data_IF_801136450792
#
_entry.id   IF_801136450792
#
_cell.length_a   1.000
_cell.length_b   1.000
_cell.length_c   1.000
_cell.angle_alpha   90.00
_cell.angle_beta   90.00
_cell.angle_gamma   90.00
#
_symmetry.space_group_name_H-M   'P 1'
#
loop_
_entity.id
_entity.type
_entity.pdbx_description
1 polymer ?
#
# COMPACT_ATOMS: atom_id res chain seq x y z
N UNK A 1 36.77 -37.39 1.10
CA UNK A 1 36.85 -36.12 0.88
C UNK A 1 36.16 -36.13 -0.69
N UNK A 2 35.49 -35.49 -0.74
CA UNK A 2 34.58 -34.32 -0.48
C UNK A 2 33.27 -34.06 -0.89
N UNK A 3 31.95 -34.42 -0.44
CA UNK A 3 31.28 -33.64 -0.01
C UNK A 3 30.88 -32.06 -0.54
N UNK A 4 31.16 -32.08 -1.62
CA UNK A 4 30.79 -30.19 -2.11
C UNK A 4 30.02 -30.21 -3.03
N UNK A 5 28.81 -31.13 -3.72
CA UNK A 5 28.28 -30.60 -4.89
C UNK A 5 26.72 -31.26 -4.96
N UNK A 6 26.06 -31.57 -3.88
CA UNK A 6 25.07 -31.94 -3.39
C UNK A 6 24.08 -31.07 -2.70
N UNK A 7 24.26 -29.81 -3.95
CA UNK A 7 23.23 -28.79 -4.09
C UNK A 7 23.27 -28.12 -5.30
N UNK A 8 22.66 -28.40 -6.73
CA UNK A 8 22.10 -27.85 -7.88
C UNK A 8 21.12 -29.02 -8.62
N UNK A 9 20.24 -28.67 -8.82
CA UNK A 9 19.57 -29.28 -9.71
C UNK A 9 18.94 -30.49 -9.85
N UNK A 10 17.31 -30.36 -9.14
CA UNK A 10 16.40 -31.53 -9.18
C UNK A 10 15.06 -30.54 -9.19
N UNK A 11 13.94 -30.07 -9.84
CA UNK A 11 14.27 -30.10 -11.73
C UNK A 11 12.45 -29.29 -11.98
N UNK A 12 12.64 -28.74 -13.37
CA UNK A 12 11.36 -28.42 -13.71
C UNK A 12 10.15 -28.79 -13.96
N UNK A 13 8.88 -28.68 -14.00
CA UNK A 13 7.78 -28.30 -14.49
C UNK A 13 7.46 -29.70 -15.59
N UNK A 14 6.09 -30.37 -15.32
CA UNK A 14 5.32 -30.93 -16.67
C UNK A 14 3.56 -31.00 -16.19
N UNK A 15 2.35 -30.06 -15.81
CA UNK A 15 1.55 -29.74 -16.79
C UNK A 15 0.41 -30.30 -17.29
N UNK A 16 -0.81 -30.69 -17.05
CA UNK A 16 -1.75 -29.98 -17.97
C UNK A 16 -3.46 -30.36 -16.77
N UNK A 17 -3.88 -29.35 -16.93
CA UNK A 17 -5.52 -29.27 -17.61
C UNK A 17 -6.27 -29.85 -16.76
N UNK A 18 -7.64 -28.73 -15.60
CA UNK A 18 -8.41 -28.40 -15.63
C UNK A 18 -8.92 -27.23 -15.40
N UNK A 19 -9.09 -25.96 -16.06
CA UNK A 19 -9.93 -24.67 -15.48
C UNK A 19 -11.81 -25.33 -15.70
N UNK A 20 -12.63 -24.84 -14.53
CA UNK A 20 -12.79 -23.59 -14.09
C UNK A 20 -12.76 -23.47 -12.71
N UNK A 21 -12.17 -22.71 -11.93
CA UNK A 21 -13.26 -22.17 -11.06
C UNK A 21 -12.41 -20.69 -10.68
N UNK A 22 -13.04 -19.70 -10.92
CA UNK A 22 -12.91 -18.27 -10.51
C UNK A 22 -12.23 -18.60 -8.82
N UNK A 23 -11.40 -17.75 -8.37
CA UNK A 23 -11.13 -17.41 -7.18
C UNK A 23 -9.55 -17.17 -6.49
N UNK A 24 -9.73 -16.37 -6.32
CA UNK A 24 -8.42 -15.46 -5.28
C UNK A 24 -7.33 -15.53 -6.43
N UNK A 25 -6.87 -14.60 -6.95
CA UNK A 25 -5.72 -13.44 -7.13
C UNK A 25 -4.81 -12.98 -6.12
N UNK A 26 -4.81 -13.66 -5.01
CA UNK A 26 -4.26 -12.76 -3.76
C UNK A 26 -3.48 -13.58 -2.96
N UNK A 27 -2.50 -14.51 -3.51
CA UNK A 27 -1.81 -15.75 -2.35
C UNK A 27 -0.85 -15.52 -2.33
N UNK A 28 -0.22 -16.03 -4.03
CA UNK A 28 1.07 -16.25 -4.30
C UNK A 28 2.25 -15.47 -3.56
N UNK A 29 2.08 -14.21 -3.10
CA UNK A 29 3.40 -13.62 -2.46
C UNK A 29 3.29 -14.39 -1.15
N UNK A 30 2.37 -14.66 0.06
CA UNK A 30 2.59 -14.92 1.38
C UNK A 30 3.44 -15.99 1.38
N UNK A 31 3.94 -16.21 2.53
CA UNK A 31 4.81 -17.56 2.89
C UNK A 31 3.85 -18.67 3.77
N UNK A 32 4.50 -20.24 3.46
CA UNK A 32 3.39 -20.78 4.57
C UNK A 32 4.02 -20.52 6.15
N UNK A 33 3.02 -21.17 6.95
CA UNK A 33 3.29 -21.02 8.11
C UNK A 33 4.85 -21.47 8.36
N UNK A 34 5.40 -20.76 9.13
CA UNK A 34 6.50 -21.53 9.38
C UNK A 34 6.53 -22.24 10.81
N UNK A 35 7.65 -22.98 10.73
CA UNK A 35 7.91 -24.33 12.39
C UNK A 35 7.98 -23.60 13.34
N UNK A 36 6.70 -24.12 14.26
CA UNK A 36 6.67 -23.25 15.23
C UNK A 36 5.87 -22.25 15.91
N UNK A 37 4.98 -21.71 14.41
CA UNK A 37 4.18 -20.31 14.72
C UNK A 37 2.96 -21.12 15.04
N UNK A 38 2.24 -20.16 15.65
CA UNK A 38 0.77 -20.62 15.58
C UNK A 38 -0.17 -20.26 14.18
N UNK A 39 -0.75 -21.10 13.69
CA UNK A 39 -1.52 -20.76 12.74
C UNK A 39 -2.48 -20.18 12.58
N UNK A 40 -3.81 -20.04 13.82
CA UNK A 40 -3.98 -18.62 14.02
C UNK A 40 -4.00 -17.40 13.69
N UNK A 41 -2.85 -17.32 14.34
CA UNK A 41 -2.09 -15.95 14.46
C UNK A 41 -1.16 -15.48 13.20
N UNK A 42 -0.51 -16.72 12.46
CA UNK A 42 0.15 -16.47 11.35
C UNK A 42 -1.40 -16.29 10.08
N UNK A 43 -3.03 -17.00 10.09
CA UNK A 43 -3.21 -16.63 9.26
C UNK A 43 -4.08 -15.06 9.34
N UNK A 44 -4.21 -14.50 10.56
CA UNK A 44 -4.68 -13.46 11.46
C UNK A 44 -3.72 -12.28 10.78
N UNK A 45 -2.34 -12.39 10.50
CA UNK A 45 -0.88 -11.73 10.06
C UNK A 45 -1.27 -11.30 8.67
N UNK A 46 -1.62 -12.52 7.95
CA UNK A 46 -1.32 -12.72 6.30
C UNK A 46 -2.58 -12.31 6.15
N UNK A 47 -3.80 -12.18 6.64
CA UNK A 47 -4.87 -11.21 6.21
C UNK A 47 -4.71 -10.05 6.60
N UNK A 48 -4.33 -9.59 7.65
CA UNK A 48 -3.67 -8.07 8.19
C UNK A 48 -2.67 -7.86 6.69
N UNK A 49 -1.75 -8.29 5.80
CA UNK A 49 -1.16 -7.43 5.34
C UNK A 49 -1.98 -7.23 3.86
N UNK A 50 -2.58 -8.61 3.65
CA UNK A 50 -3.36 -8.33 2.20
C UNK A 50 -4.28 -7.25 2.94
N UNK A 51 -4.89 -6.76 3.41
CA UNK A 51 -5.78 -5.47 4.09
C UNK A 51 -4.46 -4.39 3.96
N UNK A 52 -3.58 -4.31 4.22
CA UNK A 52 -2.64 -3.37 4.15
C UNK A 52 -2.54 -2.95 2.62
N UNK A 53 -2.36 -4.06 1.57
CA UNK A 53 -1.90 -4.06 0.21
C UNK A 53 -3.34 -3.90 -0.78
N UNK A 54 -4.44 -4.24 -0.20
CA UNK A 54 -5.64 -4.07 -0.67
C UNK A 54 -5.18 -2.33 -0.86
N UNK A 55 -5.27 -2.03 0.87
CA UNK A 55 -5.93 -0.66 1.04
C UNK A 55 -4.39 0.47 0.28
N UNK A 56 -3.46 -0.01 0.09
CA UNK A 56 -2.14 1.24 -0.20
C UNK A 56 -1.18 -0.08 -1.19
N UNK A 57 -1.86 -0.18 -2.68
CA UNK A 57 -0.87 -1.31 -3.27
C UNK A 57 0.48 -0.69 -3.93
N UNK A 58 0.27 0.15 -4.13
CA UNK A 58 1.43 1.39 -4.40
C UNK A 58 2.33 1.31 -3.51
N UNK A 59 2.33 1.38 -2.15
CA UNK A 59 3.06 1.62 -1.03
C UNK A 59 3.79 -0.22 -0.42
N UNK A 60 2.77 -1.53 -0.28
CA UNK A 60 2.58 -2.51 -0.44
C UNK A 60 3.47 -3.28 -0.86
N UNK A 61 3.27 -2.96 -2.46
CA UNK A 61 3.97 -4.21 -3.09
C UNK A 61 5.34 -4.11 -3.38
N UNK A 62 5.88 -3.04 -3.64
CA UNK A 62 7.31 -2.67 -3.44
C UNK A 62 8.02 -3.12 -2.57
N UNK A 63 7.81 -3.21 -1.41
CA UNK A 63 7.98 -3.63 0.23
C UNK A 63 8.02 -5.64 -0.29
N UNK A 64 7.12 -5.91 -1.08
CA UNK A 64 6.80 -7.42 -0.85
C UNK A 64 7.47 -7.71 -2.16
N UNK A 65 8.21 -7.37 -2.84
CA UNK A 65 8.68 -7.38 -4.39
C UNK A 65 7.44 -8.10 -5.01
N UNK A 66 6.45 -7.48 -4.81
CA UNK A 66 5.01 -7.82 -6.09
C UNK A 66 4.71 -6.83 -6.46
N UNK A 67 4.62 -7.51 -7.89
CA UNK A 67 4.59 -6.70 -9.23
C UNK A 67 3.04 -6.93 -9.58
N UNK A 68 2.28 -7.71 -8.61
CA UNK A 68 0.34 -7.99 -9.59
C UNK A 68 -0.35 -6.65 -9.49
N UNK A 69 0.18 -5.89 -8.68
CA UNK A 69 -1.03 -4.94 -8.36
C UNK A 69 -0.29 -3.54 -8.93
N UNK A 70 0.96 -3.57 -9.53
CA UNK A 70 1.49 -2.22 -9.91
C UNK A 70 0.62 -1.34 -10.72
N UNK A 71 0.12 -1.95 -11.03
CA UNK A 71 -1.15 -0.60 -11.72
C UNK A 71 -2.29 0.19 -11.16
N UNK A 72 -1.98 -0.39 -9.99
CA UNK A 72 -3.28 0.12 -9.06
C UNK A 72 -2.61 1.35 -8.01
N UNK A 73 -3.66 2.47 -7.62
CA UNK A 73 -3.12 2.90 -6.40
C UNK A 73 -4.43 3.21 -5.07
N UNK A 74 -4.06 3.63 -3.92
CA UNK A 74 -4.90 3.16 -2.88
C UNK A 74 -6.05 3.89 -3.38
N UNK A 75 -7.17 3.75 -2.74
CA UNK A 75 -8.83 4.45 -2.38
C UNK A 75 -8.51 5.26 -1.13
N UNK A 76 -8.38 5.95 -1.26
CA UNK A 76 -7.92 7.24 -0.96
C UNK A 76 -9.30 7.68 0.07
N UNK A 77 -10.49 7.79 -0.37
CA UNK A 77 -12.06 7.93 -0.36
C UNK A 77 -12.30 7.51 1.21
N UNK A 78 -12.88 8.35 2.01
CA UNK A 78 -13.56 8.31 2.95
C UNK A 78 -14.08 6.77 3.47
N UNK A 79 -15.19 6.56 2.56
CA UNK A 79 -15.63 4.86 2.60
C UNK A 79 -14.88 3.95 2.88
N UNK A 80 -13.58 4.20 1.91
CA UNK A 80 -12.69 3.30 1.77
C UNK A 80 -11.77 3.09 3.12
N UNK A 81 -11.52 4.09 3.75
CA UNK A 81 -10.70 4.42 5.13
C UNK A 81 -11.64 3.90 6.13
N UNK A 82 -13.19 4.33 6.39
CA UNK A 82 -14.21 3.73 7.23
C UNK A 82 -14.02 2.12 6.87
N UNK A 83 -14.22 1.71 5.69
CA UNK A 83 -13.68 -0.03 5.75
C UNK A 83 -12.64 -0.34 6.34
N UNK A 84 -11.72 0.27 6.19
CA UNK A 84 -10.17 -0.50 6.48
C UNK A 84 -10.39 -0.01 7.96
N UNK A 85 -10.92 0.72 8.47
CA UNK A 85 -10.85 1.10 9.90
C UNK A 85 -12.10 0.19 10.91
N UNK A 86 -12.80 -0.52 10.33
CA UNK A 86 -14.19 -1.86 10.68
C UNK A 86 -13.18 -2.83 10.14
N UNK A 87 -12.47 -2.88 9.04
CA UNK A 87 -11.75 -4.06 8.87
C UNK A 87 -10.40 -4.70 9.82
N UNK A 88 -9.72 -3.36 10.35
CA UNK A 88 -8.59 -3.77 11.37
C UNK A 88 -9.29 -4.03 12.94
N UNK A 89 -10.27 -3.55 13.20
CA UNK A 89 -11.14 -3.51 14.22
C UNK A 89 -11.51 -5.01 14.70
N UNK A 90 -11.83 -5.86 13.51
CA UNK A 90 -12.81 -7.08 13.24
C UNK A 90 -11.21 -7.94 13.89
N UNK A 91 -9.89 -7.40 12.92
CA UNK A 91 -9.14 -8.68 13.19
C UNK A 91 -8.57 -8.64 14.49
N UNK A 92 -8.66 -7.00 15.20
CA UNK A 92 -8.18 -6.91 16.81
C UNK A 92 -8.85 -7.61 17.73
N UNK A 93 -10.54 -7.98 17.40
CA UNK A 93 -11.09 -8.25 18.10
C UNK A 93 -10.95 -9.58 18.22
N UNK A 94 -10.40 -10.32 16.86
CA UNK A 94 -10.01 -11.72 16.27
C UNK A 94 -9.07 -12.18 17.57
N UNK A 95 -7.91 -10.88 17.55
CA UNK A 95 -6.24 -11.24 17.70
C UNK A 95 -6.65 -11.91 19.42
N UNK A 96 -7.53 -10.70 20.12
CA UNK A 96 -7.76 -10.67 21.31
C UNK A 96 -8.69 -12.06 21.82
N UNK A 97 -9.22 -12.40 21.19
CA UNK A 97 -9.68 -13.65 21.27
C UNK A 97 -9.42 -15.24 21.25
N UNK A 98 -8.11 -15.20 20.46
CA UNK A 98 -6.92 -16.48 20.76
C UNK A 98 -6.17 -16.87 21.77
N UNK A 99 -6.73 -18.49 21.72
CA UNK A 99 -6.25 -18.99 23.00
C UNK A 99 -4.67 -18.97 22.64
N UNK A 100 -3.80 -18.21 23.58
CA UNK A 100 -2.61 -18.12 23.63
C UNK A 100 -1.81 -18.90 24.69
N UNK A 101 -1.98 -19.86 24.89
CA UNK A 101 -1.54 -20.83 26.00
C UNK A 101 -0.38 -21.40 25.09
N UNK A 102 -0.55 -21.91 24.05
CA UNK A 102 0.23 -22.41 23.34
C UNK A 102 1.29 -21.75 22.43
N UNK A 103 1.59 -20.33 22.98
CA UNK A 103 2.36 -19.40 21.66
C UNK A 103 3.95 -19.15 22.25
N UNK A 104 4.57 -19.82 21.10
CA UNK A 104 5.96 -18.96 21.20
C UNK A 104 6.28 -17.94 21.71
N UNK A 105 7.21 -17.42 21.72
CA UNK A 105 8.27 -16.58 22.89
C UNK A 105 7.51 -15.43 21.57
N UNK A 106 7.84 -15.37 20.64
CA UNK A 106 7.84 -14.64 19.07
C UNK A 106 6.54 -14.66 18.60
N UNK A 107 5.45 -15.68 18.74
CA UNK A 107 3.83 -15.44 18.62
C UNK A 107 3.43 -14.44 19.74
N UNK A 108 3.71 -14.72 20.70
CA UNK A 108 3.06 -13.93 21.78
C UNK A 108 4.02 -12.29 21.69
N UNK A 109 5.33 -12.14 21.40
CA UNK A 109 5.50 -10.84 20.75
C UNK A 109 4.71 -10.26 19.62
N UNK A 110 5.18 -10.78 18.60
CA UNK A 110 3.95 -10.71 17.42
C UNK A 110 2.71 -10.44 18.03
N UNK A 111 1.69 -10.59 18.46
CA UNK A 111 0.17 -10.74 19.34
C UNK A 111 0.17 -9.34 19.88
N UNK A 112 1.33 -9.16 21.23
CA UNK A 112 1.19 -7.91 21.94
C UNK A 112 1.50 -7.17 20.99
N UNK A 113 2.68 -6.67 19.97
CA UNK A 113 2.75 -5.64 19.29
C UNK A 113 1.45 -5.36 18.45
N UNK A 114 1.00 -5.92 17.66
CA UNK A 114 -0.58 -5.73 16.88
C UNK A 114 -1.44 -5.25 18.06
N UNK A 115 -1.79 -5.80 19.14
CA UNK A 115 -3.04 -5.57 19.78
C UNK A 115 -2.61 -4.24 20.42
N UNK A 116 -1.52 -3.83 20.50
CA UNK A 116 -0.87 -2.78 21.13
C UNK A 116 -1.01 -1.45 19.90
N UNK A 117 -0.54 -1.80 18.76
CA UNK A 117 -0.58 -1.13 17.33
C UNK A 117 -2.15 -0.40 17.06
N UNK A 118 -2.88 -1.74 17.24
CA UNK A 118 -4.23 -1.95 16.66
C UNK A 118 -5.06 -0.99 17.59
N UNK A 119 -5.20 -1.22 18.25
CA UNK A 119 -5.54 -0.58 19.24
C UNK A 119 -5.40 1.27 19.64
N UNK A 120 -3.90 1.18 19.43
CA UNK A 120 -3.80 3.08 19.53
C UNK A 120 -4.31 3.45 17.96
N UNK A 121 -4.49 2.54 16.81
CA UNK A 121 -5.09 3.11 15.61
C UNK A 121 -6.60 3.48 15.60
N UNK A 122 -7.12 2.26 16.57
CA UNK A 122 -8.42 2.58 16.72
C UNK A 122 -8.98 3.54 17.57
N UNK A 123 -8.04 4.07 18.58
CA UNK A 123 -7.99 5.46 19.65
C UNK A 123 -7.96 6.56 18.71
N UNK A 124 -7.01 6.71 18.12
CA UNK A 124 -7.02 7.53 16.70
C UNK A 124 -7.89 7.83 15.59
N UNK A 125 -8.42 6.67 15.65
CA UNK A 125 -9.50 6.96 14.18
C UNK A 125 -10.23 7.84 14.14
N UNK A 126 -10.80 8.11 15.48
CA UNK A 126 -12.02 9.38 15.99
C UNK A 126 -12.14 10.29 15.74
N UNK A 127 -10.38 10.72 15.63
CA UNK A 127 -9.70 12.12 15.62
C UNK A 127 -9.89 12.64 13.91
N UNK A 128 -10.09 11.63 12.90
CA UNK A 128 -10.12 11.68 11.27
C UNK A 128 -9.17 12.29 10.95
N UNK A 129 -7.58 11.96 10.85
CA UNK A 129 -6.69 12.65 10.53
C UNK A 129 -6.58 12.50 9.24
N UNK A 130 -6.99 11.89 8.11
CA UNK A 130 -7.67 11.95 7.07
C UNK A 130 -8.22 12.34 6.21
N UNK A 131 -8.80 13.60 7.31
CA UNK A 131 -9.68 14.66 6.94
C UNK A 131 -8.45 15.99 6.51
N UNK A 132 -7.31 15.70 6.90
CA UNK A 132 -6.23 16.52 6.94
C UNK A 132 -5.55 15.92 5.85
N UNK A 133 -5.32 15.63 4.43
CA UNK A 133 -4.26 14.73 3.86
C UNK A 133 -3.15 15.90 3.68
N UNK A 134 -3.19 16.83 3.61
CA UNK A 134 -1.76 17.69 3.28
C UNK A 134 -1.03 18.36 4.21
N UNK A 135 -0.27 17.78 4.36
CA UNK A 135 1.37 19.37 5.62
C UNK A 135 2.82 19.06 4.54
N UNK A 136 3.28 20.02 5.21
CA UNK A 136 4.75 20.62 4.45
C UNK A 136 5.70 19.30 4.25
N UNK A 137 5.34 18.15 4.42
CA UNK A 137 5.94 17.02 4.22
C UNK A 137 5.50 15.56 3.43
N UNK A 138 4.31 15.66 3.34
CA UNK A 138 3.28 14.71 2.92
C UNK A 138 2.13 14.94 2.26
N UNK A 139 1.46 14.16 1.69
CA UNK A 139 -0.16 14.70 0.68
C UNK A 139 0.46 14.20 -0.36
N UNK A 140 -0.72 13.81 -1.41
CA UNK A 140 -0.40 14.25 -2.82
C UNK A 140 0.20 14.64 -3.23
N UNK A 141 0.38 15.97 -3.13
CA UNK A 141 1.47 16.71 -4.11
C UNK A 141 2.98 16.28 -3.48
N UNK A 142 3.57 15.39 -2.82
CA UNK A 142 4.76 14.91 -2.33
C UNK A 142 4.90 13.47 -3.29
N UNK A 143 3.67 12.81 -3.01
CA UNK A 143 4.17 11.16 -3.19
C UNK A 143 3.33 11.07 -4.37
N UNK A 144 2.79 11.90 -5.30
CA UNK A 144 2.07 11.29 -6.69
C UNK A 144 3.16 11.69 -7.56
N UNK A 145 4.00 12.48 -8.10
CA UNK A 145 5.15 12.91 -8.61
C UNK A 145 6.20 11.87 -8.36
N UNK A 146 6.51 11.03 -7.24
CA UNK A 146 7.54 10.24 -7.12
C UNK A 146 7.03 8.65 -7.26
N UNK A 147 5.37 8.32 -8.01
CA UNK A 147 5.36 6.95 -8.06
C UNK A 147 6.39 6.76 -8.90
N UNK A 148 6.96 7.14 -9.62
CA UNK A 148 8.06 6.31 -10.80
C UNK A 148 9.32 5.59 -10.06
N UNK A 149 9.45 6.18 -8.61
CA UNK A 149 10.47 5.77 -8.12
C UNK A 149 10.76 4.64 -7.44
N UNK A 150 9.38 4.26 -7.24
CA UNK A 150 9.24 3.55 -6.06
C UNK A 150 8.74 1.85 -7.30
N UNK A 151 8.66 1.93 -8.21
CA UNK A 151 8.34 0.72 -9.07
C UNK A 151 9.36 0.44 -10.40
N UNK A 152 9.87 -0.63 -10.48
CA UNK A 152 10.83 -0.99 -11.57
C UNK A 152 9.81 -0.40 -13.24
N UNK A 153 10.64 -0.19 -13.77
CA UNK A 153 10.25 0.54 -15.14
C UNK A 153 11.00 0.11 -16.02
N UNK A 154 11.70 -1.43 -16.43
CA UNK A 154 12.42 -1.99 -17.45
C UNK A 154 11.51 -3.27 -18.56
N UNK A 155 10.58 -2.91 -18.16
CA UNK A 155 9.53 -3.89 -19.38
C UNK A 155 8.50 -3.30 -19.69
N UNK A 156 8.01 -3.45 -20.73
CA UNK A 156 6.90 -2.72 -21.43
C UNK A 156 5.92 -3.30 -20.70
N UNK A 157 5.37 -3.87 -20.11
CA UNK A 157 4.40 -4.07 -18.97
C UNK A 157 4.42 -3.13 -17.54
N UNK A 158 5.94 -2.51 -17.18
CA UNK A 158 5.58 -1.57 -16.17
C UNK A 158 5.80 -0.55 -16.25
N UNK A 159 5.69 0.19 -17.96
CA UNK A 159 5.39 1.16 -18.77
C UNK A 159 3.94 1.21 -18.75
N UNK A 160 2.81 0.10 -19.06
CA UNK A 160 1.51 -0.41 -19.31
C UNK A 160 0.85 0.16 -17.70
N UNK A 161 1.30 -0.63 -16.86
CA UNK A 161 0.87 -0.42 -15.30
C UNK A 161 1.11 1.06 -14.83
N UNK A 162 2.47 2.01 -15.08
CA UNK A 162 2.71 3.22 -14.56
C UNK A 162 1.62 3.50 -15.20
N UNK A 163 1.48 3.94 -16.64
CA UNK A 163 0.40 4.74 -17.47
C UNK A 163 -1.27 4.53 -17.06
N UNK A 164 -1.26 3.54 -16.32
CA UNK A 164 -2.58 2.59 -15.55
C UNK A 164 -2.64 3.70 -14.06
N UNK A 165 -1.48 3.78 -13.35
CA UNK A 165 -1.41 4.71 -11.99
C UNK A 165 -1.24 6.19 -12.73
N UNK A 166 -0.93 6.68 -13.59
CA UNK A 166 -1.24 7.68 -13.78
C UNK A 166 -2.50 8.55 -14.13
N UNK A 167 -3.45 7.82 -14.86
CA UNK A 167 -4.93 7.84 -15.32
C UNK A 167 -5.44 8.02 -13.90
N UNK A 168 -5.09 7.46 -12.78
CA UNK A 168 -5.68 7.13 -11.54
C UNK A 168 -4.94 8.49 -10.49
N UNK A 169 -4.66 9.14 -11.25
CA UNK A 169 -3.65 10.88 -10.16
C UNK A 169 -5.21 11.68 -10.23
N UNK A 170 -5.98 12.12 -11.01
CA UNK A 170 -7.22 13.15 -11.15
C UNK A 170 -8.21 12.52 -9.43
N UNK A 171 -7.79 11.46 -9.80
CA UNK A 171 -8.53 10.28 -8.93
C UNK A 171 -8.75 10.65 -7.37
N UNK A 172 -7.43 10.14 -7.04
CA UNK A 172 -6.16 10.78 -5.59
C UNK A 172 -5.99 11.63 -5.29
N UNK A 173 -6.50 12.68 -6.29
CA UNK A 173 -6.26 14.18 -5.83
C UNK A 173 -7.95 15.07 -5.62
N UNK A 174 -8.94 14.04 -5.99
CA UNK A 174 -10.58 14.27 -6.00
C UNK A 174 -10.74 13.45 -4.58
N UNK A 175 -9.76 12.98 -4.23
CA UNK A 175 -10.40 11.74 -2.91
C UNK A 175 -9.67 12.69 -1.78
N UNK A 176 -8.73 13.22 -2.02
CA UNK A 176 -8.01 14.36 -1.14
C UNK A 176 -8.56 15.46 -0.88
N UNK A 177 -9.06 16.44 -2.17
CA UNK A 177 -10.30 17.55 -1.94
C UNK A 177 -10.90 17.08 -1.11
N UNK A 178 -12.07 15.96 -1.20
CA UNK A 178 -13.52 15.80 -0.93
C UNK A 178 -12.77 15.40 0.62
N UNK A 179 -11.50 15.00 0.88
CA UNK A 179 -12.02 14.44 2.36
C UNK A 179 -10.84 15.93 3.45
N UNK A 180 -10.70 16.77 2.38
CA UNK A 180 -10.48 18.44 3.32
C UNK A 180 -11.87 18.62 3.11
N UNK A 181 -12.64 18.67 2.52
CA UNK A 181 -13.82 19.59 2.52
C UNK A 181 -14.93 18.79 3.52
N UNK A 182 -14.66 17.27 4.06
CA UNK A 182 -15.06 17.15 5.33
C UNK A 182 -14.67 17.90 6.42
N UNK A 183 -12.92 17.71 7.00
CA UNK A 183 -12.27 18.39 7.34
C UNK A 183 -12.88 19.86 7.95
N UNK A 184 -13.17 20.50 6.67
CA UNK A 184 -13.55 21.81 6.95
C UNK A 184 -14.77 22.06 7.55
N UNK A 185 -15.61 20.96 7.29
CA UNK A 185 -17.16 20.89 7.85
C UNK A 185 -16.81 20.64 9.29
N UNK A 186 -16.45 19.27 9.19
CA UNK A 186 -16.23 19.34 10.67
C UNK A 186 -15.02 20.48 11.72
N UNK A 187 -14.20 20.88 11.07
CA UNK A 187 -13.61 22.24 11.47
C UNK A 187 -12.67 21.71 12.16
N UNK A 188 -12.18 20.80 11.48
CA UNK A 188 -10.77 20.15 10.92
C UNK A 188 -9.93 20.66 10.30
N UNK A 189 -8.96 21.68 10.22
CA UNK A 189 -8.16 22.25 9.53
C UNK A 189 -6.82 22.29 10.44
N UNK A 190 -5.66 22.09 9.31
CA UNK A 190 -4.14 22.09 10.00
C UNK A 190 -4.05 23.05 10.18
N UNK A 191 -3.21 23.99 10.68
CA UNK A 191 -2.62 25.32 11.39
C UNK A 191 -2.04 25.90 9.23
N UNK A 192 -2.41 27.24 9.46
CA UNK A 192 -1.75 27.86 8.20
C UNK A 192 -0.10 27.78 8.02
N UNK A 193 0.28 27.41 8.86
CA UNK A 193 1.73 27.44 8.56
C UNK A 193 2.15 26.47 8.10
N UNK A 194 1.59 25.14 8.40
CA UNK A 194 1.80 23.80 7.42
C UNK A 194 1.23 23.31 6.47
N UNK A 195 0.24 24.54 6.02
CA UNK A 195 -0.70 24.34 4.80
C UNK A 195 0.25 25.01 3.62
N UNK A 196 0.73 26.25 4.19
CA UNK A 196 1.54 27.31 2.90
C UNK A 196 2.73 26.52 2.12
N UNK A 197 3.57 25.84 2.64
CA UNK A 197 4.36 25.14 1.72
C UNK A 197 3.66 23.89 1.26
N UNK A 198 2.72 23.07 1.41
CA UNK A 198 2.14 22.26 0.62
C UNK A 198 1.33 23.26 -0.53
N UNK A 199 0.38 24.05 -0.30
CA UNK A 199 -0.14 25.20 -1.39
C UNK A 199 1.23 25.11 -2.52
N UNK A 200 2.55 25.76 -1.94
CA UNK A 200 3.51 25.91 -3.20
C UNK A 200 4.12 25.05 -4.15
N UNK A 201 4.29 23.68 -3.04
CA UNK A 201 4.44 22.30 -3.47
C UNK A 201 3.55 21.46 -4.51
N UNK A 202 2.08 21.88 -4.27
CA UNK A 202 0.97 21.45 -4.80
C UNK A 202 1.12 22.35 -6.66
N UNK A 203 1.27 23.73 -6.45
CA UNK A 203 0.92 24.61 -7.43
C UNK A 203 1.77 24.17 -8.13
N UNK A 204 3.48 24.34 -7.99
CA UNK A 204 4.82 23.37 -8.38
C UNK A 204 4.31 22.18 -9.33
N UNK A 205 3.59 21.10 -9.03
CA UNK A 205 3.12 19.88 -9.60
C UNK A 205 2.22 20.39 -10.93
N UNK A 206 1.63 22.22 -10.66
CA UNK A 206 0.77 22.05 -11.92
C UNK A 206 1.21 23.33 -12.66
N UNK A 207 2.73 23.38 -12.90
CA UNK A 207 2.99 24.60 -13.53
C UNK A 207 3.20 25.02 -15.20
N UNK A 208 2.79 25.93 -15.65
CA UNK A 208 2.16 26.30 -17.22
C UNK A 208 3.36 25.23 -18.13
N UNK A 209 4.07 25.45 -17.86
CA UNK A 209 5.58 24.75 -18.69
C UNK A 209 4.60 23.29 -18.66
N UNK A 210 4.23 22.46 -17.68
CA UNK A 210 4.25 21.30 -18.35
C UNK A 210 2.72 20.71 -19.63
N UNK A 211 1.92 22.12 -19.41
CA UNK A 211 0.92 22.40 -20.67
C UNK A 211 0.92 22.36 -21.83
N UNK A 212 2.83 22.90 -22.07
CA UNK A 212 3.24 23.43 -23.35
C UNK A 212 4.25 21.90 -23.59
N UNK A 213 4.90 21.77 -22.29
CA UNK A 213 6.12 20.14 -22.81
C UNK A 213 6.06 19.55 -21.38
N UNK A 214 4.88 18.43 -21.34
CA UNK A 214 5.19 17.62 -20.78
C UNK A 214 6.33 16.49 -20.39
N UNK A 215 7.09 16.75 -20.82
CA UNK A 215 8.52 16.12 -20.52
C UNK A 215 9.14 16.89 -19.91
N UNK A 216 8.72 18.03 -18.82
CA UNK A 216 9.09 18.60 -17.51
C UNK A 216 8.32 18.24 -16.46
N UNK A 217 7.16 17.45 -16.47
CA UNK A 217 6.46 17.29 -15.97
C UNK A 217 7.18 16.19 -14.87
N UNK A 218 7.23 15.80 -13.90
CA UNK A 218 7.82 15.08 -12.59
C UNK A 218 6.97 13.38 -13.13
N UNK A 219 6.16 13.77 -13.13
CA UNK A 219 5.43 12.34 -13.91
C UNK A 219 5.40 11.75 -15.00
N UNK A 220 6.59 12.62 -16.13
CA UNK A 220 6.79 12.29 -17.22
C UNK A 220 8.46 11.34 -17.39
N UNK A 221 9.08 11.62 -16.07
CA UNK A 221 10.39 11.21 -15.60
C UNK A 221 10.66 9.98 -16.17
N UNK A 222 9.72 8.76 -15.75
CA UNK A 222 10.33 7.65 -16.52
C UNK A 222 10.18 7.01 -18.17
N UNK A 223 9.43 8.08 -18.72
CA UNK A 223 9.54 7.66 -19.73
C UNK A 223 10.74 8.44 -20.66
N UNK A 224 11.44 9.74 -19.91
CA UNK A 224 13.09 9.84 -20.21
C UNK A 224 13.55 8.95 -21.09
N UNK A 225 14.07 8.11 -20.11
CA UNK A 225 14.88 6.73 -20.27
C UNK A 225 14.40 5.46 -21.39
N UNK A 226 13.43 5.78 -21.75
CA UNK A 226 12.45 4.42 -22.72
C UNK A 226 13.44 4.26 -23.84
N UNK A 227 14.19 5.06 -24.39
CA UNK A 227 15.05 4.90 -25.58
C UNK A 227 16.90 4.98 -25.66
N UNK A 228 17.29 4.73 -23.92
CA UNK A 228 18.59 4.80 -23.69
C UNK A 228 18.80 3.32 -23.29
#
# INVERSE_FOLDING_TARGET
MNTASRLARLILLALALMLPATHAAAQDYLPPVPEGRDPGLWDLMNRAIDQMYEASPDGIGPLLNDESRNDQLGDGSAAAIEKQNRQTRALLEELQSLDRSGFSDADHLAADLLIYQWTQNQRLAKFKDWQMPVNSIGGPQVWLPQMGDSVPLNTRKHYQDYLTKLKRVPIAVGDAIDNMRLGISDGRVPPRVVVEPAVDQAMAQAAPEFREDPTKSPFYGPFLDLDQ
#
